data_IF_837399365907
#
_entry.id   IF_837399365907
#
_cell.length_a   1.000
_cell.length_b   1.000
_cell.length_c   1.000
_cell.angle_alpha   90.00
_cell.angle_beta   90.00
_cell.angle_gamma   90.00
#
_symmetry.space_group_name_H-M   'P 1'
#
loop_
_entity.id
_entity.type
_entity.pdbx_description
1 polymer ?
#
# COMPACT_ATOMS: atom_id res chain seq x y z
N UNK A 1 -15.47 -10.10 20.02
CA UNK A 1 -16.34 -9.93 18.51
C UNK A 1 -16.15 -8.82 17.44
N UNK A 2 -16.98 -8.63 16.60
CA UNK A 2 -16.16 -7.86 15.41
C UNK A 2 -17.23 -7.58 14.67
N UNK A 3 -17.38 -5.99 14.50
CA UNK A 3 -18.58 -5.14 13.57
C UNK A 3 -18.89 -5.74 12.56
N UNK A 4 -19.91 -6.06 11.89
CA UNK A 4 -19.89 -6.66 10.28
C UNK A 4 -20.00 -5.07 9.81
N UNK A 5 -20.13 -4.38 9.68
CA UNK A 5 -20.14 -2.70 8.79
C UNK A 5 -18.06 -2.40 9.00
N UNK A 6 -17.78 -2.63 9.65
CA UNK A 6 -16.04 -2.03 9.94
C UNK A 6 -15.46 -2.94 10.24
N UNK A 7 -15.79 -4.63 10.71
CA UNK A 7 -14.55 -5.75 11.19
C UNK A 7 -13.77 -5.27 11.93
N UNK A 8 -14.13 -4.21 12.51
CA UNK A 8 -13.24 -3.83 13.93
C UNK A 8 -13.51 -4.83 15.20
N UNK A 9 -12.41 -4.64 16.14
CA UNK A 9 -12.93 -5.59 17.34
C UNK A 9 -13.70 -4.88 18.32
N UNK A 10 -14.99 -5.53 18.41
CA UNK A 10 -16.14 -4.76 19.56
C UNK A 10 -15.88 -5.58 21.28
N UNK A 11 -15.70 -4.94 22.03
CA UNK A 11 -15.37 -5.64 23.64
C UNK A 11 -17.09 -5.75 23.84
N UNK A 12 -17.66 -6.96 24.36
CA UNK A 12 -18.69 -6.39 25.13
C UNK A 12 -18.64 -6.33 26.48
N UNK A 13 -18.83 -5.42 27.16
CA UNK A 13 -18.73 -4.79 28.04
C UNK A 13 -19.75 -4.82 29.62
N UNK A 14 -20.41 -5.51 28.83
CA UNK A 14 -22.19 -5.82 29.75
C UNK A 14 -22.84 -7.08 29.46
N UNK A 15 -22.94 -8.01 30.17
CA UNK A 15 -23.36 -9.25 30.00
C UNK A 15 -24.90 -9.52 29.25
N UNK A 16 -25.19 -8.48 28.73
CA UNK A 16 -26.51 -8.10 28.09
C UNK A 16 -27.49 -8.99 26.98
N UNK A 17 -27.90 -9.05 26.12
CA UNK A 17 -28.51 -8.87 24.78
C UNK A 17 -27.29 -8.94 23.80
N UNK A 18 -26.69 -10.23 22.94
CA UNK A 18 -25.82 -9.95 22.17
C UNK A 18 -25.57 -8.96 20.99
N UNK A 19 -24.86 -7.76 20.92
CA UNK A 19 -25.21 -6.68 20.47
C UNK A 19 -25.55 -6.91 18.76
N UNK A 20 -26.39 -6.30 18.05
CA UNK A 20 -26.57 -6.59 16.79
C UNK A 20 -25.61 -5.71 15.81
N UNK A 21 -25.26 -6.52 14.78
CA UNK A 21 -24.46 -5.82 13.51
C UNK A 21 -23.11 -6.53 14.40
N UNK A 22 -23.07 -7.68 14.44
CA UNK A 22 -21.78 -8.16 15.46
C UNK A 22 -21.59 -9.65 15.24
N UNK A 23 -19.99 -10.00 14.93
CA UNK A 23 -20.09 -11.45 14.73
C UNK A 23 -19.11 -12.00 15.45
N UNK A 24 -18.88 -13.21 15.87
CA UNK A 24 -17.92 -13.90 16.73
C UNK A 24 -16.67 -14.17 15.65
N UNK A 25 -16.98 -14.15 14.39
CA UNK A 25 -16.34 -14.67 13.31
C UNK A 25 -15.21 -13.34 12.93
N UNK A 26 -14.15 -13.41 12.93
CA UNK A 26 -12.94 -12.62 12.69
C UNK A 26 -12.96 -12.37 10.90
N UNK A 27 -12.68 -11.08 10.63
CA UNK A 27 -11.93 -11.30 9.06
C UNK A 27 -10.74 -11.55 8.65
N UNK A 28 -10.69 -12.38 7.74
CA UNK A 28 -9.17 -12.69 7.04
C UNK A 28 -8.11 -11.94 6.91
N UNK A 29 -8.94 -10.87 5.76
CA UNK A 29 -8.17 -9.82 5.54
C UNK A 29 -8.96 -8.05 5.92
N UNK A 30 -8.11 -7.36 6.20
CA UNK A 30 -8.65 -5.79 5.77
C UNK A 30 -9.58 -5.46 5.04
N UNK A 31 -9.50 -6.12 3.72
CA UNK A 31 -10.23 -5.89 2.98
C UNK A 31 -11.74 -6.93 2.50
N UNK A 32 -12.04 -7.75 3.89
CA UNK A 32 -13.69 -8.28 3.76
C UNK A 32 -14.72 -7.27 3.95
N UNK A 33 -15.07 -8.13 3.59
CA UNK A 33 -16.75 -7.45 3.48
C UNK A 33 -17.85 -8.21 3.91
N UNK A 34 -18.78 -7.76 4.95
CA UNK A 34 -19.65 -8.68 5.82
C UNK A 34 -20.95 -9.42 4.49
N UNK A 35 -21.07 -10.47 3.93
CA UNK A 35 -22.14 -10.84 2.49
C UNK A 35 -23.18 -11.40 3.50
N UNK A 36 -23.40 -10.50 4.84
CA UNK A 36 -24.97 -11.13 5.43
C UNK A 36 -25.03 -11.94 6.31
N UNK A 37 -24.39 -13.20 5.33
CA UNK A 37 -23.82 -14.32 6.35
C UNK A 37 -21.93 -15.07 6.85
N UNK A 38 -20.92 -14.03 6.10
CA UNK A 38 -19.70 -14.53 6.25
C UNK A 38 -19.18 -12.81 5.40
N UNK A 39 -17.65 -13.68 6.17
CA UNK A 39 -16.66 -12.48 5.79
C UNK A 39 -16.51 -12.86 4.13
N UNK A 40 -16.06 -11.74 3.14
CA UNK A 40 -15.99 -12.04 1.84
C UNK A 40 -15.17 -11.01 1.49
N UNK A 41 -13.49 -11.38 0.72
CA UNK A 41 -12.90 -10.43 0.26
C UNK A 41 -13.09 -10.03 -0.83
N UNK A 42 -13.23 -8.55 -0.36
CA UNK A 42 -12.89 -7.56 -1.79
C UNK A 42 -11.84 -7.55 -2.57
N UNK A 43 -12.11 -8.03 -3.64
CA UNK A 43 -10.91 -8.42 -4.78
C UNK A 43 -10.68 -7.05 -5.37
N UNK A 44 -11.84 -5.74 -5.62
CA UNK A 44 -11.60 -5.27 -5.99
C UNK A 44 -10.68 -3.98 -5.19
N UNK A 45 -11.11 -3.74 -3.86
CA UNK A 45 -10.35 -3.18 -3.15
C UNK A 45 -8.95 -4.09 -2.65
N UNK A 46 -8.65 -4.88 -2.67
CA UNK A 46 -7.52 -5.49 -2.71
C UNK A 46 -6.56 -5.30 -4.06
N UNK A 47 -7.20 -5.17 -5.16
CA UNK A 47 -6.45 -4.73 -5.95
C UNK A 47 -6.15 -3.98 -6.51
N UNK A 48 -7.13 -2.33 -5.72
CA UNK A 48 -6.83 -1.33 -5.44
C UNK A 48 -5.61 -0.98 -5.05
N UNK A 49 -5.40 -1.97 -3.85
CA UNK A 49 -4.38 -1.11 -3.05
C UNK A 49 -3.00 -2.05 -3.41
N UNK A 50 -2.74 -3.17 -4.24
CA UNK A 50 -1.92 -3.62 -4.89
C UNK A 50 -1.42 -2.80 -5.91
N UNK A 51 -2.61 -2.17 -7.06
CA UNK A 51 -1.66 -1.50 -7.65
C UNK A 51 -1.19 0.15 -6.98
N UNK A 52 -1.82 0.60 -5.68
CA UNK A 52 -1.57 1.94 -5.47
C UNK A 52 -0.24 1.89 -4.80
N UNK A 53 0.41 0.27 -4.06
CA UNK A 53 1.78 0.45 -3.54
C UNK A 53 2.55 0.25 -4.81
N UNK A 54 2.15 -0.41 -5.83
CA UNK A 54 2.90 -0.83 -7.45
C UNK A 54 3.62 0.69 -7.73
N UNK A 55 2.56 1.56 -7.77
CA UNK A 55 2.47 3.24 -8.21
C UNK A 55 3.46 4.21 -7.46
N UNK A 56 3.28 3.41 -5.95
CA UNK A 56 4.18 4.30 -4.98
C UNK A 56 5.66 4.19 -5.23
N UNK A 57 5.59 2.57 -5.34
CA UNK A 57 6.89 2.16 -5.69
C UNK A 57 7.67 2.45 -6.85
N UNK A 58 6.94 2.18 -8.27
CA UNK A 58 7.55 2.96 -9.36
C UNK A 58 7.79 4.42 -8.70
N UNK A 59 7.18 5.32 -8.55
CA UNK A 59 7.53 6.81 -8.41
C UNK A 59 8.40 7.16 -7.49
N UNK A 60 8.65 6.20 -6.05
CA UNK A 60 10.36 6.33 -5.69
C UNK A 60 11.15 5.83 -6.24
N UNK A 61 11.15 5.05 -6.88
CA UNK A 61 12.53 4.15 -8.24
C UNK A 61 12.84 5.48 -8.98
N UNK A 62 11.31 6.09 -9.34
CA UNK A 62 12.00 7.14 -10.60
C UNK A 62 12.45 7.99 -9.91
N UNK A 63 12.10 8.51 -8.68
CA UNK A 63 12.77 9.29 -8.00
C UNK A 63 14.26 9.57 -7.30
N UNK A 64 14.66 8.17 -7.16
CA UNK A 64 16.08 7.80 -6.81
C UNK A 64 16.79 7.75 -7.63
N UNK A 65 16.27 7.85 -9.38
CA UNK A 65 17.27 7.67 -10.51
C UNK A 65 17.38 9.22 -10.78
N UNK A 66 16.57 9.77 -10.78
CA UNK A 66 16.45 11.27 -10.61
C UNK A 66 17.58 11.98 -9.92
N UNK A 67 17.36 11.33 -8.55
CA UNK A 67 18.38 12.01 -7.82
C UNK A 67 20.19 12.00 -8.15
N UNK A 68 20.32 10.26 -8.52
CA UNK A 68 21.30 9.72 -9.06
C UNK A 68 21.65 10.32 -10.32
N UNK A 69 20.84 10.64 -11.22
CA UNK A 69 21.17 10.80 -12.66
C UNK A 69 21.69 12.88 -12.76
N UNK A 70 20.91 13.22 -11.55
CA UNK A 70 20.96 14.63 -11.50
C UNK A 70 22.64 15.41 -11.33
N UNK A 71 23.34 14.89 -10.34
CA UNK A 71 24.93 15.39 -10.47
C UNK A 71 25.71 15.07 -11.73
N UNK A 72 25.52 13.73 -12.24
CA UNK A 72 25.78 13.55 -13.65
C UNK A 72 25.24 14.73 -14.92
N UNK A 73 24.22 14.79 -15.09
CA UNK A 73 23.77 15.56 -15.86
C UNK A 73 24.47 16.96 -15.66
N UNK A 74 24.36 17.57 -13.95
CA UNK A 74 25.35 18.99 -13.84
C UNK A 74 26.96 18.76 -14.37
N UNK A 75 27.53 18.00 -14.52
CA UNK A 75 29.39 17.54 -14.71
C UNK A 75 29.17 17.80 -15.67
N UNK A 76 27.80 16.87 -17.04
CA UNK A 76 28.13 17.30 -18.48
C UNK A 76 27.74 18.95 -18.77
N UNK A 77 26.87 19.08 -18.19
CA UNK A 77 26.35 20.83 -18.66
C UNK A 77 27.43 21.92 -18.17
N UNK A 78 28.63 21.57 -16.83
CA UNK A 78 29.82 22.21 -16.73
C UNK A 78 31.08 21.61 -17.42
N UNK A 79 30.73 20.94 -18.22
CA UNK A 79 31.97 20.21 -18.96
C UNK A 79 33.09 20.02 -18.63
N UNK A 80 32.93 19.26 -17.06
CA UNK A 80 33.69 18.71 -15.93
C UNK A 80 33.76 16.87 -16.02
N UNK A 81 32.86 16.66 -16.76
CA UNK A 81 32.37 14.93 -16.46
C UNK A 81 33.88 14.18 -16.91
N UNK A 82 33.66 12.89 -16.09
CA UNK A 82 34.93 12.00 -16.12
C UNK A 82 34.30 11.10 -17.00
N UNK A 83 35.32 9.92 -17.50
CA UNK A 83 34.98 8.66 -18.18
C UNK A 83 34.37 8.22 -16.95
N UNK A 84 34.32 7.80 -16.06
CA UNK A 84 33.24 6.96 -14.95
C UNK A 84 31.78 7.22 -15.39
N UNK A 85 31.81 8.60 -15.04
CA UNK A 85 30.54 9.74 -15.01
C UNK A 85 29.82 9.29 -16.60
N UNK A 86 30.63 9.46 -17.62
CA UNK A 86 29.98 9.15 -18.86
C UNK A 86 29.64 7.65 -18.76
N UNK A 87 30.42 6.80 -18.19
CA UNK A 87 29.45 4.97 -18.19
C UNK A 87 28.70 5.06 -17.52
N UNK A 88 28.66 6.27 -16.34
CA UNK A 88 27.11 5.83 -15.52
C UNK A 88 25.96 6.09 -16.02
N UNK A 89 26.13 6.69 -17.34
CA UNK A 89 24.59 8.00 -18.06
C UNK A 89 24.42 7.08 -18.93
N UNK A 90 25.33 6.14 -19.51
CA UNK A 90 25.52 5.17 -20.60
C UNK A 90 24.84 3.57 -20.87
N UNK A 91 24.74 3.47 -18.77
CA UNK A 91 24.24 2.07 -18.44
C UNK A 91 23.05 1.96 -18.03
#
# INVERSE_FOLDING_TARGET
MYDIETGETWVITALSDYPLGTTPNAPATQFDKWDSKRWVTDHQALKADHIRRAEQQKSSLQQQAGIAIAPLQDAVDLDIVTDEEKAALLA
#
